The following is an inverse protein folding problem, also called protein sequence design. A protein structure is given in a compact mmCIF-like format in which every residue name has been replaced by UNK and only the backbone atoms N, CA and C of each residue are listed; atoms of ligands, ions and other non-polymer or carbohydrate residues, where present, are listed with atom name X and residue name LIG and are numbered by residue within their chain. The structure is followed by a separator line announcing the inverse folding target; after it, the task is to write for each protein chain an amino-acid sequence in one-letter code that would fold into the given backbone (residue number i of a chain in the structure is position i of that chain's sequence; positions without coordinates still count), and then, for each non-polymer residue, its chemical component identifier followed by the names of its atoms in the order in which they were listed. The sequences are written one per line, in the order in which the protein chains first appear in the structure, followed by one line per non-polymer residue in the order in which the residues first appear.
data_IF_173916018630
#
_entry.id   IF_173916018630
#
_cell.length_a   1.000
_cell.length_b   1.000
_cell.length_c   1.000
_cell.angle_alpha   90.00
_cell.angle_beta   90.00
_cell.angle_gamma   90.00
#
_symmetry.space_group_name_H-M   'P 1'
#
loop_
_entity.id
_entity.type
_entity.pdbx_description
1 polymer ?
#
# COMPACT_ATOMS: atom_id res chain seq x y z
N UNK A 1 -6.71 11.46 -12.53
CA UNK A 1 -6.90 9.75 -12.91
C UNK A 1 -6.32 9.19 -13.69
N UNK A 2 -5.53 9.71 -14.99
CA UNK A 2 -4.84 8.65 -15.95
C UNK A 2 -3.33 9.14 -15.06
N UNK A 3 -2.80 10.42 -14.26
CA UNK A 3 -1.25 10.61 -13.41
C UNK A 3 -1.30 9.66 -12.05
N UNK A 4 -2.16 9.00 -11.97
CA UNK A 4 -2.53 7.75 -10.56
C UNK A 4 -1.75 6.45 -11.60
N UNK A 5 -2.36 5.99 -12.48
CA UNK A 5 -1.85 5.14 -13.62
C UNK A 5 -0.41 4.64 -14.24
N UNK A 6 -0.50 6.17 -14.50
CA UNK A 6 1.11 6.43 -15.47
C UNK A 6 1.68 6.63 -14.43
N UNK A 7 1.66 7.04 -12.95
CA UNK A 7 3.15 7.48 -12.00
C UNK A 7 3.39 5.73 -11.22
N UNK A 8 2.14 4.60 -11.28
CA UNK A 8 2.43 3.36 -10.80
C UNK A 8 2.86 2.73 -11.88
N UNK A 9 2.57 2.74 -12.86
CA UNK A 9 3.19 2.49 -14.53
C UNK A 9 4.95 2.11 -14.44
N UNK A 10 5.02 3.80 -13.78
CA UNK A 10 6.50 4.13 -14.37
C UNK A 10 7.44 3.26 -12.80
N UNK A 11 6.45 3.59 -12.32
CA UNK A 11 6.73 3.09 -10.51
C UNK A 11 7.28 1.52 -10.72
N UNK A 12 6.56 0.44 -11.17
CA UNK A 12 6.41 -1.19 -11.31
C UNK A 12 7.83 -1.03 -12.72
N UNK A 13 7.45 -0.05 -13.30
CA UNK A 13 8.93 0.06 -14.59
C UNK A 13 10.10 -0.14 -14.14
N UNK A 14 10.52 0.19 -12.85
CA UNK A 14 11.92 0.76 -12.35
C UNK A 14 12.25 -0.30 -11.27
N UNK A 15 10.95 -1.27 -10.93
CA UNK A 15 11.88 -2.24 -10.32
C UNK A 15 12.35 -4.00 -10.73
N UNK A 16 11.96 -3.67 -11.38
CA UNK A 16 12.99 -5.04 -12.34
C UNK A 16 12.61 -6.71 -12.25
N UNK A 17 12.00 -6.76 -10.82
CA UNK A 17 11.07 -8.16 -10.39
C UNK A 17 9.70 -7.81 -10.87
N UNK A 18 8.96 -6.83 -11.42
CA UNK A 18 7.75 -6.93 -11.39
C UNK A 18 7.07 -6.05 -11.95
N UNK A 19 6.15 -5.89 -12.91
CA UNK A 19 5.65 -5.44 -13.78
C UNK A 19 4.37 -4.86 -13.70
N UNK A 20 3.69 -4.02 -13.73
CA UNK A 20 2.21 -3.09 -13.15
C UNK A 20 1.57 -3.90 -14.84
N UNK A 21 0.88 -4.85 -14.78
CA UNK A 21 0.38 -5.26 -16.01
C UNK A 21 -1.04 -3.71 -16.38
N UNK A 22 -1.69 -3.92 -15.32
CA UNK A 22 -2.93 -3.13 -15.16
C UNK A 22 -2.87 -2.31 -13.35
N UNK A 23 -3.53 -1.46 -13.34
CA UNK A 23 -4.33 -0.27 -12.43
C UNK A 23 -5.68 0.30 -12.26
N UNK A 24 -6.45 -0.06 -11.96
CA UNK A 24 -8.20 0.63 -11.95
C UNK A 24 -7.89 1.30 -10.62
N UNK A 25 -8.49 2.54 -10.44
CA UNK A 25 -8.95 2.93 -9.34
C UNK A 25 -10.56 3.97 -9.90
N UNK A 26 -11.31 3.27 -9.19
CA UNK A 26 -12.84 3.72 -9.23
C UNK A 26 -13.56 3.38 -7.93
N UNK A 27 -14.22 4.18 -7.96
CA UNK A 27 -15.49 4.41 -6.52
C UNK A 27 -14.55 4.08 -5.46
N UNK A 28 -13.69 4.63 -4.47
CA UNK A 28 -13.07 3.58 -3.90
C UNK A 28 -12.33 2.33 -3.75
N UNK A 29 -11.82 1.60 -5.27
CA UNK A 29 -11.97 0.50 -5.20
C UNK A 29 -10.63 0.40 -5.95
N UNK A 30 -9.27 0.05 -5.51
CA UNK A 30 -8.26 -0.35 -6.55
C UNK A 30 -8.17 -1.91 -6.66
N UNK A 31 -8.27 -1.94 -8.06
CA UNK A 31 -7.50 -2.87 -8.68
C UNK A 31 -6.14 -3.02 -9.31
N UNK A 32 -5.45 -3.89 -8.84
CA UNK A 32 -3.76 -3.80 -9.64
C UNK A 32 -3.48 -5.46 -10.30
N UNK A 33 -2.89 -5.27 -11.09
CA UNK A 33 -2.39 -6.44 -11.62
C UNK A 33 -0.70 -6.26 -12.21
N UNK A 34 -0.15 -7.17 -11.42
CA UNK A 34 1.15 -7.19 -11.46
C UNK A 34 1.41 -8.50 -11.96
N UNK A 35 2.37 -8.39 -13.38
CA UNK A 35 3.06 -9.46 -13.72
C UNK A 35 4.75 -10.03 -12.69
N UNK A 36 4.61 -10.73 -12.01
CA UNK A 36 6.11 -11.56 -11.48
C UNK A 36 6.92 -11.61 -12.47
N UNK A 37 8.41 -11.79 -12.18
CA UNK A 37 9.55 -12.63 -12.73
C UNK A 37 9.19 -13.75 -13.15
N UNK A 38 8.71 -14.73 -12.79
CA UNK A 38 8.17 -16.33 -12.98
C UNK A 38 6.81 -15.84 -14.31
N UNK A 39 6.35 -15.43 -14.31
CA UNK A 39 5.57 -14.73 -15.74
C UNK A 39 3.67 -15.28 -14.84
N UNK A 40 3.86 -14.88 -13.78
CA UNK A 40 2.78 -15.11 -12.92
C UNK A 40 1.92 -13.66 -13.04
N UNK A 41 0.93 -13.87 -13.06
CA UNK A 41 0.16 -12.74 -12.54
C UNK A 41 -0.60 -12.59 -11.02
N UNK A 42 0.04 -11.92 -10.50
CA UNK A 42 -0.79 -11.57 -9.60
C UNK A 42 -1.75 -9.69 -9.41
N UNK A 43 -3.35 -10.97 -9.45
CA UNK A 43 -4.27 -9.68 -9.26
C UNK A 43 -4.70 -9.52 -8.02
N UNK A 44 -4.45 -8.12 -7.47
CA UNK A 44 -5.32 -7.73 -6.51
C UNK A 44 -6.21 -7.00 -6.22
N UNK A 45 -7.52 -6.68 -5.69
CA UNK A 45 -8.39 -5.87 -5.31
C UNK A 45 -8.60 -5.71 -4.16
N UNK A 46 -8.71 -4.04 -3.99
CA UNK A 46 -9.13 -4.24 -2.39
C UNK A 46 -10.08 -2.58 -2.43
N UNK A 47 -10.96 -2.58 -1.44
CA UNK A 47 -11.48 -1.04 -1.34
C UNK A 47 -10.63 -0.51 0.24
N UNK A 48 -10.37 1.33 -0.48
CA UNK A 48 -9.36 1.87 -0.06
C UNK A 48 -10.57 3.03 -0.42
N UNK A 49 -10.22 4.18 1.11
CA UNK A 49 -10.36 4.98 1.02
C UNK A 49 -9.26 6.02 1.46
N UNK A 50 -8.03 5.74 1.72
CA UNK A 50 -7.06 6.65 1.86
C UNK A 50 -5.71 5.96 1.19
N UNK A 51 -5.28 6.90 0.51
CA UNK A 51 -4.25 6.23 -0.21
C UNK A 51 -2.95 7.66 0.16
N UNK A 52 -1.47 6.98 -0.16
CA UNK A 52 -0.64 7.85 -0.39
C UNK A 52 -0.12 7.23 -1.46
N UNK A 53 0.71 8.17 -2.06
CA UNK A 53 1.50 8.07 -3.29
C UNK A 53 2.40 8.74 -3.37
N UNK A 54 3.94 8.41 -3.59
CA UNK A 54 5.16 9.34 -3.91
C UNK A 54 5.18 9.07 -5.26
N UNK A 55 5.80 10.18 -6.11
CA UNK A 55 6.41 10.42 -7.03
C UNK A 55 7.94 10.03 -7.19
N UNK A 56 7.87 8.97 -8.35
CA UNK A 56 9.83 8.61 -7.92
C UNK A 56 10.46 9.19 -9.36
N UNK A 57 10.74 9.82 -9.97
CA UNK A 57 11.73 10.65 -10.88
C UNK A 57 12.90 10.11 -11.64
N UNK A 58 13.62 8.77 -10.32
CA UNK A 58 14.65 8.55 -10.62
C UNK A 58 14.67 6.96 -10.85
N UNK A 59 15.40 6.34 -11.84
CA UNK A 59 15.60 5.03 -12.06
C UNK A 59 17.20 4.33 -10.65
N UNK A 60 16.46 3.79 -9.94
CA UNK A 60 17.54 3.28 -9.16
C UNK A 60 18.19 1.82 -9.69
N UNK A 61 19.17 1.33 -9.67
CA UNK A 61 20.02 0.29 -10.34
C UNK A 61 19.66 -0.98 -9.56
N UNK A 62 19.02 -0.97 -8.48
CA UNK A 62 18.71 -1.62 -7.60
C UNK A 62 17.55 -1.72 -6.74
N UNK A 63 16.12 -1.82 -7.77
CA UNK A 63 14.91 -1.32 -6.99
C UNK A 63 14.23 -2.30 -7.03
N UNK A 64 14.37 -3.45 -6.26
CA UNK A 64 13.34 -4.50 -5.89
C UNK A 64 12.90 -3.54 -5.25
N UNK A 65 11.40 -4.18 -5.76
CA UNK A 65 10.44 -3.90 -5.34
C UNK A 65 9.08 -4.23 -4.04
N UNK A 66 9.08 -4.39 -3.03
CA UNK A 66 8.25 -5.44 -1.94
C UNK A 66 6.65 -4.62 -1.98
N UNK A 67 5.74 -5.96 -1.62
CA UNK A 67 4.39 -5.48 -0.75
C UNK A 67 4.79 -5.79 0.26
N UNK A 68 4.13 -5.14 1.39
CA UNK A 68 4.12 -5.67 2.74
C UNK A 68 2.55 -5.42 3.26
N UNK A 69 2.04 -6.39 3.77
CA UNK A 69 0.24 -6.44 4.56
C UNK A 69 1.00 -6.54 6.25
N UNK A 70 0.42 -4.83 6.38
CA UNK A 70 0.38 -4.95 8.22
C UNK A 70 -0.65 -4.71 8.46
N UNK A 71 -0.98 -6.06 9.73
CA UNK A 71 -2.00 -5.65 10.41
C UNK A 71 -2.07 -4.59 11.48
N UNK A 72 -2.79 -3.16 11.31
CA UNK A 72 -2.99 -2.25 11.94
C UNK A 72 -2.79 -2.24 13.38
N UNK A 73 -3.64 -3.15 14.25
CA UNK A 73 -3.80 -3.75 15.81
C UNK A 73 -2.43 -4.00 16.05
N UNK A 74 -1.31 -4.64 15.29
CA UNK A 74 0.16 -5.22 15.95
C UNK A 74 0.84 -4.08 16.07
N UNK A 75 0.90 -3.15 15.50
CA UNK A 75 1.80 -1.66 14.94
C UNK A 75 0.87 -0.74 15.98
N UNK A 76 0.04 -0.21 16.17
CA UNK A 76 -0.45 0.86 16.20
C UNK A 76 -1.47 0.39 17.55
N UNK A 77 -2.05 1.80 18.76
CA UNK A 77 -2.85 1.42 20.09
C UNK A 77 -3.68 1.53 19.44
N UNK A 78 -4.91 1.18 19.96
CA UNK A 78 -6.47 1.34 20.10
C UNK A 78 -6.96 2.14 21.41
N UNK A 79 -7.61 3.13 20.94
CA UNK A 79 -8.06 3.99 21.65
C UNK A 79 -9.86 4.31 21.59
N UNK A 80 -10.78 4.04 22.52
CA UNK A 80 -12.24 4.13 22.06
C UNK A 80 -12.59 3.76 20.63
N UNK A 81 -12.27 2.54 19.94
CA UNK A 81 -11.83 2.05 18.63
C UNK A 81 -11.72 2.76 17.56
N UNK A 82 -10.15 3.55 17.58
CA UNK A 82 -9.94 4.14 16.89
C UNK A 82 -8.86 3.84 16.90
N UNK A 83 -7.61 3.76 15.98
CA UNK A 83 -5.80 3.91 15.64
C UNK A 83 -5.38 5.07 16.52
N UNK A 84 -4.48 4.75 17.37
CA UNK A 84 -3.65 5.88 18.21
C UNK A 84 -2.21 5.45 17.73
N UNK A 85 -1.49 6.21 18.75
CA UNK A 85 -0.24 6.07 18.35
C UNK A 85 0.85 6.66 20.14
N UNK A 86 1.63 6.10 21.03
CA UNK A 86 2.37 6.92 21.86
C UNK A 86 2.80 8.31 21.14
N UNK A 87 2.97 8.75 22.27
CA UNK A 87 3.20 10.24 22.27
C UNK A 87 4.76 10.75 22.00
N UNK A 88 5.35 9.66 21.95
CA UNK A 88 7.09 9.70 22.62
C UNK A 88 7.61 10.12 20.64
N UNK A 89 8.91 10.82 21.09
CA UNK A 89 8.72 11.85 19.14
C UNK A 89 9.89 10.06 18.88
N UNK A 90 10.52 9.04 18.99
CA UNK A 90 10.73 7.93 17.93
C UNK A 90 9.58 7.21 17.83
N UNK A 91 8.15 7.02 18.17
CA UNK A 91 7.43 6.52 17.80
C UNK A 91 6.68 6.99 16.68
N UNK A 92 6.39 8.23 16.89
CA UNK A 92 5.93 9.22 15.68
C UNK A 92 6.29 9.14 14.45
N UNK A 93 8.15 9.54 14.41
CA UNK A 93 8.97 9.19 13.35
C UNK A 93 8.76 7.99 12.70
N UNK A 94 8.76 6.78 13.31
CA UNK A 94 8.60 5.39 12.90
C UNK A 94 7.49 5.06 12.11
N UNK A 95 6.25 6.11 12.57
CA UNK A 95 5.15 5.90 12.35
C UNK A 95 4.49 6.60 10.82
N UNK A 96 5.63 7.53 10.95
CA UNK A 96 5.53 8.86 9.68
C UNK A 96 6.26 8.30 8.32
N UNK A 97 7.31 7.13 8.71
CA UNK A 97 8.26 6.71 7.95
C UNK A 97 7.86 5.47 7.55
N UNK A 98 6.90 4.53 8.11
CA UNK A 98 6.16 3.71 7.83
C UNK A 98 5.00 3.85 7.20
N UNK A 99 4.63 5.03 7.23
CA UNK A 99 3.11 5.57 6.51
C UNK A 99 2.13 4.76 7.69
N UNK A 100 2.28 4.26 8.71
CA UNK A 100 0.78 4.28 9.62
C UNK A 100 -0.04 5.00 10.07
N UNK A 101 0.72 6.21 9.92
CA UNK A 101 -0.26 7.98 10.22
C UNK A 101 -1.54 7.97 9.27
N UNK A 102 -1.16 7.36 8.01
CA UNK A 102 -2.59 7.05 6.94
C UNK A 102 -3.85 6.33 8.17
N UNK A 103 -3.49 5.86 9.12
CA UNK A 103 -4.36 5.07 9.98
C UNK A 103 -4.51 5.26 11.07
N UNK A 104 -4.07 6.85 11.51
CA UNK A 104 -4.71 7.42 12.93
C UNK A 104 -5.98 8.03 12.50
N UNK A 105 -6.72 7.39 14.07
CA UNK A 105 -7.99 8.38 13.84
C UNK A 105 -8.60 7.49 12.90
N UNK A 106 -8.52 6.32 12.20
CA UNK A 106 -9.78 5.58 11.83
C UNK A 106 -10.09 4.55 12.59
N UNK A 107 -11.07 4.25 12.56
CA UNK A 107 -11.63 2.95 13.10
C UNK A 107 -11.31 1.66 12.60
N UNK A 108 -11.13 1.04 14.22
CA UNK A 108 -10.38 -0.87 13.79
C UNK A 108 -10.89 -0.89 13.61
N UNK A 109 -12.40 -1.19 13.39
CA UNK A 109 -13.68 -2.14 13.31
C UNK A 109 -13.97 -1.97 11.37
N UNK A 110 -13.41 -0.79 10.86
CA UNK A 110 -13.40 -0.81 9.69
C UNK A 110 -12.33 -0.76 9.12
N UNK A 111 -11.21 -0.42 9.62
CA UNK A 111 -9.72 -0.54 8.97
C UNK A 111 -9.18 -1.58 9.93
N UNK A 112 -8.45 -2.11 9.21
CA UNK A 112 -7.86 -3.56 9.70
C UNK A 112 -6.36 -3.85 9.08
N UNK A 113 -5.45 -3.58 7.94
CA UNK A 113 -4.50 -3.55 7.58
C UNK A 113 -3.93 -2.30 6.71
N UNK A 114 -2.80 -2.05 6.69
CA UNK A 114 -2.16 -1.41 5.65
C UNK A 114 -0.94 -1.64 4.78
N UNK A 115 -1.33 -1.87 2.97
CA UNK A 115 -0.47 -2.39 2.59
C UNK A 115 0.29 -1.22 1.91
N UNK A 116 1.44 -1.68 1.74
CA UNK A 116 3.04 -0.86 1.56
C UNK A 116 3.32 -1.37 0.35
N UNK A 117 3.44 -0.43 -0.68
CA UNK A 117 4.77 -0.71 -1.76
C UNK A 117 5.92 -0.43 -1.48
N UNK A 118 6.90 -0.43 -1.61
CA UNK A 118 8.77 -0.14 -1.10
C UNK A 118 9.55 -0.56 -2.06
N UNK A 119 10.52 0.51 -2.29
CA UNK A 119 12.07 -0.09 -2.72
C UNK A 119 12.84 0.45 -1.82
N UNK A 120 13.19 1.50 -2.07
CA UNK A 120 15.12 2.46 -1.28
C UNK A 120 13.40 3.36 0.27
N UNK A 121 11.98 3.52 -0.39
CA UNK A 121 11.31 3.92 0.07
C UNK A 121 9.95 3.71 0.12
N UNK A 122 8.80 3.82 1.12
CA UNK A 122 7.25 3.38 0.99
C UNK A 122 7.00 4.74 -0.53
N UNK A 123 6.43 4.06 -1.49
CA UNK A 123 5.80 4.65 -2.77
C UNK A 123 4.60 4.72 -3.18
N UNK A 124 3.56 3.42 -2.31
CA UNK A 124 2.21 3.02 -2.35
C UNK A 124 2.40 2.54 -1.01
N UNK A 125 1.04 3.41 -0.30
CA UNK A 125 0.65 2.60 1.32
C UNK A 125 -0.98 3.16 1.07
N UNK A 126 -1.93 2.07 1.35
CA UNK A 126 -3.36 2.48 1.65
C UNK A 126 -3.51 1.29 2.67
N UNK A 127 -4.95 2.18 3.21
CA UNK A 127 -5.32 1.23 4.15
C UNK A 127 -6.33 0.30 3.86
N UNK A 128 -6.80 -0.80 4.42
CA UNK A 128 -7.96 -1.65 3.85
C UNK A 128 -8.69 -2.17 4.70
N UNK A 129 -9.89 -2.38 4.61
CA UNK A 129 -10.01 -3.87 5.67
C UNK A 129 -10.17 -5.14 4.58
N UNK A 130 -9.76 -6.11 5.69
CA UNK A 130 -9.52 -7.60 4.72
C UNK A 130 -10.93 -8.25 4.71
N UNK A 131 -12.18 -7.52 5.21
CA UNK A 131 -13.17 -8.10 5.16
C UNK A 131 -13.76 -7.61 3.85
N UNK A 132 -13.66 -6.69 3.34
CA UNK A 132 -14.29 -6.18 1.86
C UNK A 132 -13.51 -6.64 1.45
N UNK A 133 -14.13 -7.49 0.36
CA UNK A 133 -13.42 -7.98 -0.69
C UNK A 133 -12.34 -8.18 -1.30
N UNK A 134 -11.68 -8.70 -0.68
CA UNK A 134 -9.93 -9.38 -0.96
C UNK A 134 -10.14 -10.63 -2.05
N UNK A 135 -9.94 -10.39 -3.03
CA UNK A 135 -9.78 -11.38 -4.03
C UNK A 135 -8.56 -11.51 -4.57
N UNK A 136 -7.89 -12.90 -4.28
CA UNK A 136 -6.41 -13.05 -4.92
C UNK A 136 -7.09 -14.30 -5.22
N UNK A 137 -6.58 -14.41 -6.83
CA UNK A 137 -6.17 -15.42 -7.41
C UNK A 137 -5.21 -15.31 -8.47
N UNK A 138 -4.60 -16.98 -8.45
CA UNK A 138 -3.37 -17.13 -9.15
C UNK A 138 -3.83 -17.79 -10.57
N UNK A 139 -3.48 -17.28 -11.18
CA UNK A 139 -3.71 -17.78 -12.70
C UNK A 139 -2.37 -18.10 -13.32
#
# INVERSE_FOLDING_TARGET
MEDFINTLRSIFSKTGDSTLKNCIYHNGKINIQIELFDDELLNMEFLTEFLYRKNIDMKAPFNKGYLQCIKLSEVLNIENNHYTVSGDFITIMKTQKSKLNLALGLSANKYTHIITYSNNEIVLAFVINDKDSYKYEYE
#
